data_IF_470392923347
#
_entry.id   IF_470392923347
#
_cell.length_a   1.000
_cell.length_b   1.000
_cell.length_c   1.000
_cell.angle_alpha   90.00
_cell.angle_beta   90.00
_cell.angle_gamma   90.00
#
_symmetry.space_group_name_H-M   'P 1'
#
loop_
_entity.id
_entity.type
_entity.pdbx_description
1 polymer ?
#
# COMPACT_ATOMS: atom_id res chain seq x y z
N UNK A 1 -17.96 -23.94 16.94
CA UNK A 1 -16.93 -24.37 15.76
C UNK A 1 -16.71 -22.55 14.88
N UNK A 2 -15.83 -21.25 15.30
CA UNK A 2 -16.00 -20.32 14.69
C UNK A 2 -14.84 -20.24 14.05
N UNK A 3 -14.92 -20.06 12.90
CA UNK A 3 -13.54 -19.95 11.28
C UNK A 3 -13.19 -18.47 11.79
N UNK A 4 -12.24 -18.49 11.99
CA UNK A 4 -11.69 -17.05 11.99
C UNK A 4 -11.26 -16.63 10.46
N UNK A 5 -12.14 -16.20 10.11
CA UNK A 5 -11.76 -15.19 8.80
C UNK A 5 -10.79 -13.87 8.79
N UNK A 6 -9.57 -14.56 8.45
CA UNK A 6 -8.71 -13.29 8.75
C UNK A 6 -8.96 -12.36 7.58
N UNK A 7 -9.21 -11.27 8.13
CA UNK A 7 -9.44 -10.15 7.77
C UNK A 7 -8.39 -9.37 6.27
N UNK A 8 -8.70 -9.25 5.08
CA UNK A 8 -7.73 -8.71 3.97
C UNK A 8 -8.24 -7.29 4.70
N UNK A 9 -7.19 -6.98 4.72
CA UNK A 9 -7.39 -5.35 5.10
C UNK A 9 -7.34 -4.58 3.54
N UNK A 10 -8.14 -4.55 3.01
CA UNK A 10 -9.19 -3.78 1.55
C UNK A 10 -8.52 -2.50 2.70
N UNK A 11 -8.31 -1.61 2.02
CA UNK A 11 -8.35 0.01 2.70
C UNK A 11 -9.77 0.27 3.21
N UNK A 12 -9.55 0.66 3.90
CA UNK A 12 -11.13 1.33 4.88
C UNK A 12 -11.42 2.15 4.40
N UNK A 13 -12.29 2.29 3.44
CA UNK A 13 -13.80 3.27 3.06
C UNK A 13 -14.12 4.08 4.53
N UNK A 14 -12.97 4.62 4.36
CA UNK A 14 -13.58 5.88 5.51
C UNK A 14 -13.70 7.04 5.06
N UNK A 15 -15.45 7.14 5.72
CA UNK A 15 -16.11 8.21 4.78
C UNK A 15 -15.70 9.25 5.53
N UNK A 16 -15.08 10.28 4.68
CA UNK A 16 -14.75 11.70 6.14
C UNK A 16 -15.00 13.17 4.79
N UNK A 17 -15.73 14.47 5.36
CA UNK A 17 -15.76 14.78 4.79
C UNK A 17 -14.66 16.28 4.92
N UNK A 18 -15.24 16.98 3.52
CA UNK A 18 -14.63 18.46 3.63
C UNK A 18 -13.33 18.83 3.29
N UNK A 19 -13.23 19.71 2.13
CA UNK A 19 -13.53 20.81 1.70
C UNK A 19 -12.27 21.92 0.84
N UNK A 20 -12.15 22.07 0.05
CA UNK A 20 -11.90 23.25 -1.18
C UNK A 20 -10.54 23.70 -0.60
N UNK A 21 -9.40 23.71 -2.47
CA UNK A 21 -9.30 24.64 -2.95
C UNK A 21 -7.08 24.74 -3.29
N UNK A 22 -6.89 25.09 -4.53
CA UNK A 22 -6.13 25.14 -5.49
C UNK A 22 -4.76 25.83 -5.70
N UNK A 23 -4.15 25.22 -6.45
CA UNK A 23 -3.26 25.54 -7.89
C UNK A 23 -1.59 25.71 -8.16
N UNK A 24 -1.01 25.33 -8.97
CA UNK A 24 0.07 25.07 -10.11
C UNK A 24 1.55 25.57 -9.91
N UNK A 25 2.07 24.92 -10.88
CA UNK A 25 2.77 24.41 -12.40
C UNK A 25 4.56 24.56 -12.09
N UNK A 26 5.05 23.65 -13.12
CA UNK A 26 5.88 23.73 -13.56
C UNK A 26 7.30 22.67 -14.05
N UNK A 27 8.02 22.48 -14.43
CA UNK A 27 8.77 21.35 -14.01
C UNK A 27 10.05 21.45 -14.25
N UNK A 28 10.77 20.62 -13.17
CA UNK A 28 12.06 20.64 -13.03
C UNK A 28 12.50 18.98 -13.16
N UNK A 29 13.42 18.61 -13.98
CA UNK A 29 13.76 17.19 -14.21
C UNK A 29 14.38 16.65 -12.80
N UNK A 30 13.20 15.65 -12.14
CA UNK A 30 13.68 14.97 -11.26
C UNK A 30 14.51 13.86 -11.24
N UNK A 31 15.99 14.18 -11.03
CA UNK A 31 17.12 13.27 -10.51
C UNK A 31 16.74 12.17 -9.83
N UNK A 32 16.74 11.03 -10.26
CA UNK A 32 16.51 9.92 -9.81
C UNK A 32 17.39 9.67 -8.72
N UNK A 33 17.56 9.96 -7.54
CA UNK A 33 18.55 10.02 -6.63
C UNK A 33 18.45 8.21 -5.59
N UNK A 34 19.47 7.62 -6.49
CA UNK A 34 19.38 6.15 -6.05
C UNK A 34 19.78 6.48 -4.52
N UNK A 35 19.21 5.28 -3.23
CA UNK A 35 19.36 5.85 -2.16
C UNK A 35 20.86 5.25 -2.03
N UNK A 36 21.84 5.72 -1.53
CA UNK A 36 23.15 5.29 -1.53
C UNK A 36 23.25 4.54 -0.43
N UNK A 37 24.46 3.76 -1.12
CA UNK A 37 25.07 2.04 -0.21
C UNK A 37 24.86 2.82 1.24
N UNK A 38 24.25 2.74 2.70
CA UNK A 38 24.38 3.12 3.79
C UNK A 38 26.26 3.00 4.24
N UNK A 39 26.55 4.27 4.70
CA UNK A 39 27.69 4.52 5.46
C UNK A 39 27.24 4.13 6.79
N UNK A 40 28.14 3.60 7.06
CA UNK A 40 27.44 2.90 8.69
C UNK A 40 27.52 3.87 9.94
N UNK A 41 27.31 4.82 9.29
CA UNK A 41 26.88 6.14 10.50
C UNK A 41 25.32 5.54 11.07
N UNK A 42 25.21 5.59 12.73
CA UNK A 42 24.11 6.23 13.22
C UNK A 42 23.15 7.45 13.26
N UNK A 43 22.15 7.44 12.65
CA UNK A 43 21.28 8.26 12.19
C UNK A 43 20.22 8.59 13.49
N UNK A 44 19.94 9.51 14.19
CA UNK A 44 18.75 9.65 15.38
C UNK A 44 18.04 10.78 14.78
N UNK A 45 16.82 10.47 14.86
CA UNK A 45 15.78 11.51 14.76
C UNK A 45 15.45 12.40 16.26
N UNK A 46 15.81 13.57 16.17
CA UNK A 46 16.20 14.04 17.82
C UNK A 46 14.45 14.69 18.39
N UNK A 47 13.49 14.14 18.68
CA UNK A 47 12.84 14.27 19.11
C UNK A 47 11.32 12.84 19.03
N UNK A 48 11.95 11.90 18.74
CA UNK A 48 11.19 10.90 18.45
C UNK A 48 11.07 9.41 18.61
N UNK A 49 12.40 9.50 19.58
CA UNK A 49 13.37 8.17 19.93
C UNK A 49 13.50 6.86 18.67
N UNK A 50 13.57 7.57 17.57
CA UNK A 50 13.63 6.59 16.29
C UNK A 50 15.11 7.37 15.89
N UNK A 51 15.59 5.49 15.49
CA UNK A 51 17.10 5.53 15.02
C UNK A 51 17.41 4.83 13.95
N UNK A 52 18.25 5.23 13.24
CA UNK A 52 18.23 4.11 12.05
C UNK A 52 19.63 4.14 11.73
N UNK A 53 20.32 2.29 11.69
CA UNK A 53 21.28 1.59 11.52
C UNK A 53 21.49 0.59 10.97
N UNK A 54 22.73 -0.15 10.54
CA UNK A 54 22.93 -1.51 9.79
C UNK A 54 23.26 -2.54 10.87
N UNK A 55 22.47 -3.56 10.93
CA UNK A 55 22.89 -4.71 11.94
C UNK A 55 22.83 -6.38 10.53
N UNK A 56 24.07 -6.77 10.88
CA UNK A 56 24.08 -8.20 9.79
C UNK A 56 23.89 -7.78 8.27
N UNK A 57 24.54 -6.39 8.10
CA UNK A 57 23.96 -6.35 6.76
C UNK A 57 22.41 -5.39 6.17
N UNK A 58 21.40 -5.76 7.06
CA UNK A 58 20.00 -5.24 7.19
C UNK A 58 19.98 -3.96 7.52
N UNK A 59 19.52 -3.25 7.04
CA UNK A 59 18.84 -1.81 6.94
C UNK A 59 18.10 -1.92 8.38
N UNK A 60 17.78 -1.19 9.50
CA UNK A 60 17.40 -1.43 10.66
C UNK A 60 16.44 -0.39 11.40
N UNK A 61 15.21 0.49 11.20
CA UNK A 61 14.57 1.85 11.79
C UNK A 61 14.37 1.05 13.11
N UNK A 62 14.59 1.61 14.14
CA UNK A 62 13.86 1.23 15.43
C UNK A 62 13.53 2.69 16.38
N UNK A 63 12.40 2.58 16.62
CA UNK A 63 11.15 3.15 17.35
C UNK A 63 10.51 2.63 19.06
N UNK A 64 11.72 3.56 19.65
CA UNK A 64 10.99 3.11 21.14
C UNK A 64 9.65 3.46 21.33
N UNK A 65 9.09 2.54 21.88
CA UNK A 65 7.36 2.72 22.10
C UNK A 65 6.85 2.26 23.62
N UNK A 66 6.88 2.72 24.73
CA UNK A 66 5.72 2.06 25.52
C UNK A 66 4.51 1.51 25.60
N UNK A 67 5.26 0.37 26.41
CA UNK A 67 3.69 -0.35 26.08
C UNK A 67 4.83 -2.09 26.11
N UNK A 68 3.31 -2.83 26.15
CA UNK A 68 4.21 -4.08 26.04
C UNK A 68 4.13 -4.90 24.86
N UNK A 69 3.48 -4.45 24.04
CA UNK A 69 3.48 -4.77 22.39
C UNK A 69 4.57 -4.42 21.94
N UNK A 70 5.31 -5.25 20.81
CA UNK A 70 6.21 -4.64 20.37
C UNK A 70 5.75 -5.47 18.25
N UNK A 71 6.34 -4.55 17.89
CA UNK A 71 6.10 -5.04 16.29
C UNK A 71 7.26 -4.92 15.44
N UNK A 72 7.56 -6.17 14.65
CA UNK A 72 8.79 -5.81 13.98
C UNK A 72 8.50 -6.79 12.54
N UNK A 73 8.58 -5.25 11.44
CA UNK A 73 8.21 -5.51 10.10
C UNK A 73 9.14 -5.54 9.03
N UNK A 74 9.10 -6.43 8.36
CA UNK A 74 10.59 -6.85 7.33
C UNK A 74 9.60 -6.68 6.15
N UNK A 75 10.63 -5.68 5.57
CA UNK A 75 10.10 -5.37 4.32
C UNK A 75 10.97 -6.13 2.95
N UNK A 76 10.73 -6.74 2.03
CA UNK A 76 11.26 -7.36 1.33
C UNK A 76 10.76 -5.86 -0.16
N UNK A 77 12.04 -5.45 -0.38
CA UNK A 77 11.29 -4.44 -1.38
C UNK A 77 11.86 -4.40 -2.51
N UNK A 78 10.95 -3.61 -3.58
CA UNK A 78 10.92 -4.29 -5.00
C UNK A 78 9.23 -4.49 -5.08
N UNK A 79 8.49 -5.21 -4.46
CA UNK A 79 7.39 -5.59 -4.91
C UNK A 79 7.68 -5.90 -6.03
N UNK A 80 6.28 -5.40 -6.78
CA UNK A 80 6.13 -6.46 -8.33
C UNK A 80 6.85 -5.69 -9.07
N UNK A 81 7.99 -5.33 -8.99
CA UNK A 81 8.57 -5.17 -9.75
C UNK A 81 10.64 -5.86 -9.76
N UNK A 82 9.49 -7.06 -8.83
CA UNK A 82 10.47 -8.27 -8.75
C UNK A 82 9.78 -9.81 -9.57
N UNK A 83 8.81 -9.41 -9.98
CA UNK A 83 7.98 -10.20 -10.92
C UNK A 83 7.46 -9.87 -12.07
N UNK A 84 6.80 -10.84 -12.64
CA UNK A 84 6.82 -10.10 -14.10
C UNK A 84 4.27 -11.24 -13.90
N UNK A 85 3.47 -11.15 -14.94
CA UNK A 85 2.48 -11.42 -15.12
C UNK A 85 2.58 -12.81 -14.66
N UNK A 86 3.31 -13.44 -15.34
CA UNK A 86 3.74 -15.29 -15.37
C UNK A 86 3.81 -15.63 -13.57
N UNK A 87 4.54 -14.77 -12.94
CA UNK A 87 4.56 -15.14 -11.45
C UNK A 87 4.15 -14.72 -10.75
N UNK A 88 3.69 -13.33 -10.87
CA UNK A 88 2.73 -12.82 -9.72
C UNK A 88 1.98 -13.45 -9.03
N UNK A 89 2.08 -12.92 -7.62
CA UNK A 89 1.68 -13.53 -6.38
C UNK A 89 3.16 -14.55 -5.61
N UNK A 90 3.72 -14.70 -6.02
CA UNK A 90 4.78 -15.76 -6.15
C UNK A 90 5.46 -15.18 -4.53
N UNK A 91 5.68 -14.10 -3.93
CA UNK A 91 6.57 -13.39 -3.54
C UNK A 91 5.18 -13.70 -2.13
N UNK A 92 4.07 -13.41 -1.87
CA UNK A 92 3.02 -13.78 -0.47
C UNK A 92 2.69 -15.10 -0.77
N UNK A 93 2.93 -16.17 -2.08
CA UNK A 93 2.69 -17.14 -1.98
C UNK A 93 4.06 -18.03 -0.91
N UNK A 94 4.85 -17.75 -1.44
CA UNK A 94 6.47 -18.46 -0.74
C UNK A 94 5.97 -18.20 0.94
N UNK A 95 5.63 -16.94 1.09
CA UNK A 95 5.79 -16.15 2.50
C UNK A 95 3.99 -16.84 3.49
N UNK A 96 3.57 -17.55 2.89
CA UNK A 96 2.31 -17.85 2.84
C UNK A 96 2.34 -19.97 2.98
N UNK A 97 3.28 -20.15 2.42
CA UNK A 97 3.32 -21.80 2.47
C UNK A 97 4.82 -21.72 3.55
N UNK A 98 5.11 -20.83 4.00
CA UNK A 98 6.51 -21.05 4.80
C UNK A 98 5.82 -20.98 6.10
N UNK A 99 4.04 -21.19 6.36
CA UNK A 99 3.76 -21.25 7.71
C UNK A 99 3.31 -22.89 7.90
N UNK A 100 3.29 -23.64 6.65
CA UNK A 100 3.39 -24.86 6.23
C UNK A 100 4.25 -25.86 7.28
N UNK A 101 5.63 -25.34 7.25
CA UNK A 101 6.46 -26.31 7.90
C UNK A 101 7.86 -25.25 7.46
N UNK A 102 8.83 -25.70 8.13
CA UNK A 102 10.20 -25.30 8.27
C UNK A 102 11.04 -26.37 8.83
N UNK A 103 12.14 -26.30 8.05
CA UNK A 103 13.47 -27.17 9.05
C UNK A 103 13.03 -27.35 10.22
N UNK A 104 13.09 -26.67 11.04
CA UNK A 104 13.20 -26.25 12.76
C UNK A 104 11.77 -27.07 13.52
N UNK A 105 10.48 -26.71 12.00
CA UNK A 105 9.08 -27.18 12.88
C UNK A 105 8.15 -27.37 12.07
N UNK A 106 7.62 -28.70 12.58
CA UNK A 106 6.61 -29.38 11.20
C UNK A 106 5.26 -28.22 11.00
N UNK A 107 4.60 -28.26 10.48
CA UNK A 107 2.79 -27.76 10.61
C UNK A 107 2.41 -27.56 11.77
N UNK A 108 2.25 -28.42 12.34
CA UNK A 108 1.02 -28.67 13.52
C UNK A 108 2.14 -28.37 15.06
N UNK A 109 3.40 -28.48 14.74
CA UNK A 109 4.40 -28.04 15.91
C UNK A 109 4.12 -26.21 15.97
N UNK A 110 4.68 -25.56 14.72
CA UNK A 110 4.80 -24.26 14.39
C UNK A 110 2.96 -23.69 14.53
N UNK A 111 1.87 -24.31 14.16
CA UNK A 111 0.60 -23.97 14.56
C UNK A 111 0.47 -23.67 16.28
N UNK A 112 0.69 -24.79 17.26
CA UNK A 112 0.52 -24.91 18.34
C UNK A 112 1.90 -23.71 19.24
N UNK A 113 2.88 -23.77 19.08
CA UNK A 113 4.09 -22.67 19.12
C UNK A 113 3.18 -21.14 19.06
N UNK A 114 2.75 -20.86 17.59
CA UNK A 114 1.81 -20.08 17.70
C UNK A 114 1.16 -19.37 18.75
N UNK A 115 0.35 -20.15 18.50
CA UNK A 115 -1.10 -20.42 19.52
C UNK A 115 -0.77 -20.11 21.10
N UNK A 116 -0.16 -21.00 21.56
CA UNK A 116 0.71 -20.48 23.12
C UNK A 116 1.44 -19.34 23.14
N UNK A 117 1.93 -18.94 22.29
CA UNK A 117 2.51 -17.77 22.40
C UNK A 117 1.72 -16.75 22.47
N UNK A 118 0.52 -16.51 21.99
CA UNK A 118 -0.30 -15.46 21.74
C UNK A 118 0.23 -14.60 20.49
N UNK A 119 0.93 -15.17 19.57
CA UNK A 119 1.52 -14.31 18.80
C UNK A 119 0.84 -14.20 17.47
N UNK A 120 1.37 -13.23 16.53
CA UNK A 120 1.05 -13.36 14.58
C UNK A 120 2.11 -13.09 13.74
N UNK A 121 2.39 -13.69 13.13
CA UNK A 121 2.64 -13.26 11.44
C UNK A 121 2.37 -13.00 10.92
N UNK A 122 2.33 -12.00 9.97
CA UNK A 122 1.62 -11.49 9.19
C UNK A 122 2.50 -11.78 7.98
N UNK A 123 1.50 -11.78 6.49
CA UNK A 123 1.91 -11.37 5.30
C UNK A 123 1.38 -10.49 4.70
N UNK A 124 1.63 -9.31 4.21
CA UNK A 124 1.22 -8.31 3.39
C UNK A 124 1.56 -7.78 2.08
N UNK A 125 1.58 -8.27 0.74
CA UNK A 125 2.04 -7.74 -0.29
C UNK A 125 1.28 -6.25 -1.21
N UNK A 126 1.78 -5.37 -0.71
CA UNK A 126 1.92 -4.05 -1.95
C UNK A 126 2.89 -3.99 -3.09
N UNK A 127 2.57 -3.34 -3.95
CA UNK A 127 3.12 -2.67 -5.24
C UNK A 127 4.60 -2.53 -5.38
N UNK A 128 4.98 -1.72 -3.94
CA UNK A 128 6.59 -2.22 -4.02
C UNK A 128 7.25 -2.56 -2.88
N UNK A 129 6.58 -3.04 -2.09
CA UNK A 129 7.09 -4.32 -1.38
C UNK A 129 5.94 -5.13 -0.61
N UNK A 130 6.81 -6.37 0.03
CA UNK A 130 5.64 -7.15 0.88
C UNK A 130 6.36 -6.79 2.26
N UNK A 131 5.67 -7.27 2.99
CA UNK A 131 5.52 -6.97 4.44
C UNK A 131 5.64 -8.41 5.12
N UNK A 132 6.73 -8.87 5.62
CA UNK A 132 6.68 -10.13 6.54
C UNK A 132 6.73 -9.59 8.05
N UNK A 133 5.56 -9.71 9.37
CA UNK A 133 5.77 -8.82 10.15
C UNK A 133 5.42 -9.62 11.41
N UNK A 134 5.90 -9.46 12.63
CA UNK A 134 5.85 -10.05 14.05
C UNK A 134 4.73 -8.54 14.90
N UNK A 135 3.87 -9.83 15.77
CA UNK A 135 3.12 -8.64 16.50
C UNK A 135 3.26 -9.87 17.94
N UNK A 136 3.89 -9.56 18.61
CA UNK A 136 4.46 -10.08 20.28
C UNK A 136 4.08 -8.67 20.73
N UNK A 137 3.99 -9.61 22.21
CA UNK A 137 4.34 -9.21 23.76
C UNK A 137 6.07 -9.25 23.71
N UNK A 138 6.45 -8.12 24.10
CA UNK A 138 7.50 -8.16 24.62
C UNK A 138 8.28 -9.79 25.42
N UNK A 139 7.73 -10.20 26.40
CA UNK A 139 7.95 -11.81 26.52
C UNK A 139 7.91 -12.73 25.86
N UNK A 140 7.20 -12.87 24.80
CA UNK A 140 7.21 -13.90 23.30
C UNK A 140 7.96 -13.33 22.38
N UNK A 141 8.44 -12.08 22.41
CA UNK A 141 9.13 -11.99 21.00
C UNK A 141 9.99 -12.43 20.44
N UNK A 142 10.96 -13.00 21.49
CA UNK A 142 12.66 -13.86 20.82
C UNK A 142 11.85 -14.96 20.12
N UNK A 143 11.01 -15.64 21.21
CA UNK A 143 10.56 -16.66 20.37
C UNK A 143 9.67 -16.74 19.43
N UNK A 144 9.02 -15.51 19.01
CA UNK A 144 8.09 -15.32 18.19
C UNK A 144 9.63 -15.12 16.70
N UNK A 145 10.61 -14.42 17.27
CA UNK A 145 11.55 -13.78 16.41
C UNK A 145 12.10 -15.50 15.29
N UNK A 146 12.28 -16.12 16.77
CA UNK A 146 12.67 -17.56 15.98
C UNK A 146 11.77 -18.50 15.03
N UNK A 147 10.35 -18.32 15.10
CA UNK A 147 9.59 -18.81 14.27
C UNK A 147 9.74 -17.92 13.21
N UNK A 148 9.69 -16.55 13.14
CA UNK A 148 9.62 -15.88 12.27
C UNK A 148 10.64 -16.14 11.29
N UNK A 149 12.08 -16.30 11.49
CA UNK A 149 13.08 -16.50 11.06
C UNK A 149 13.49 -17.86 10.60
N UNK A 150 13.08 -18.19 11.20
CA UNK A 150 12.52 -20.04 10.57
C UNK A 150 12.05 -19.87 9.42
N UNK A 151 10.45 -19.39 9.55
CA UNK A 151 9.46 -19.63 8.43
C UNK A 151 10.17 -18.91 6.97
N UNK A 152 11.13 -17.52 6.90
CA UNK A 152 11.85 -16.71 6.48
C UNK A 152 13.28 -17.78 5.54
N UNK A 153 13.88 -18.17 6.53
CA UNK A 153 15.06 -18.46 5.83
C UNK A 153 14.72 -20.16 5.47
N UNK A 154 14.07 -20.59 6.64
CA UNK A 154 14.19 -22.39 5.95
C UNK A 154 12.92 -23.04 5.95
N UNK A 155 11.76 -22.61 5.04
CA UNK A 155 10.76 -22.89 4.80
C UNK A 155 11.06 -24.93 4.05
N UNK A 156 10.18 -25.31 4.29
CA UNK A 156 9.98 -26.64 3.83
C UNK A 156 9.84 -26.87 2.43
N UNK A 157 8.57 -25.98 1.76
CA UNK A 157 7.83 -26.20 0.73
C UNK A 157 7.43 -27.73 0.38
N UNK A 158 6.55 -28.61 1.02
CA UNK A 158 6.49 -29.30 0.57
C UNK A 158 5.02 -29.73 0.07
N UNK A 159 5.37 -30.44 -1.21
CA UNK A 159 4.10 -30.45 -1.98
C UNK A 159 2.60 -30.05 -1.90
N UNK A 160 2.40 -30.98 -1.01
CA UNK A 160 1.07 -31.35 -0.69
C UNK A 160 0.75 -30.06 0.52
N UNK A 161 1.67 -29.38 1.17
CA UNK A 161 1.36 -28.10 1.58
C UNK A 161 1.03 -26.89 0.83
N UNK A 162 2.21 -27.09 -0.04
CA UNK A 162 1.79 -25.74 -1.02
C UNK A 162 0.61 -25.87 -2.05
N UNK A 163 0.11 -27.09 -1.90
CA UNK A 163 -1.20 -26.95 -2.80
C UNK A 163 -2.49 -26.71 -1.99
N UNK A 164 -2.23 -27.00 -0.84
CA UNK A 164 -2.74 -26.58 -0.22
C UNK A 164 -3.32 -24.93 0.09
N UNK A 165 -2.07 -24.29 0.05
CA UNK A 165 -1.68 -22.40 0.17
C UNK A 165 -2.72 -22.48 -1.21
N UNK A 166 -1.90 -22.98 -2.49
CA UNK A 166 -2.32 -22.25 -3.68
C UNK A 166 -4.01 -22.50 -3.82
N UNK A 167 -4.79 -23.43 -3.25
CA UNK A 167 -6.23 -23.37 -3.05
C UNK A 167 -6.49 -22.59 -2.45
N UNK A 168 -6.11 -22.31 -1.42
CA UNK A 168 -6.68 -20.93 -0.41
C UNK A 168 -6.46 -19.73 -0.93
N UNK A 169 -5.01 -19.36 -1.77
CA UNK A 169 -5.11 -18.27 -3.08
C UNK A 169 -6.07 -18.01 -4.16
N UNK A 170 -6.47 -19.33 -4.79
CA UNK A 170 -7.32 -19.32 -5.83
C UNK A 170 -8.75 -18.76 -5.45
N UNK A 171 -9.04 -19.01 -3.98
CA UNK A 171 -10.39 -19.17 -3.35
C UNK A 171 -10.60 -17.44 -3.26
N UNK A 172 -9.34 -16.52 -2.55
CA UNK A 172 -9.19 -15.41 -3.05
C UNK A 172 -9.27 -14.76 -4.44
N UNK A 173 -8.67 -15.25 -5.40
CA UNK A 173 -9.16 -14.77 -6.51
C UNK A 173 -10.40 -14.92 -7.22
N UNK A 174 -10.65 -16.07 -6.82
CA UNK A 174 -12.30 -16.14 -6.86
C UNK A 174 -13.13 -15.37 -6.03
N UNK A 175 -13.48 -15.01 -5.08
CA UNK A 175 -14.29 -14.53 -4.31
C UNK A 175 -14.00 -12.92 -4.48
N UNK A 176 -12.45 -12.49 -5.09
CA UNK A 176 -12.57 -10.65 -5.54
C UNK A 176 -12.96 -10.95 -7.05
N UNK A 177 -13.11 -11.91 -7.71
CA UNK A 177 -13.96 -12.23 -8.80
C UNK A 177 -15.70 -11.84 -8.62
N UNK A 178 -15.77 -12.35 -7.93
CA UNK A 178 -17.02 -12.58 -7.51
C UNK A 178 -17.75 -11.34 -6.85
N UNK A 179 -17.00 -10.55 -5.90
CA UNK A 179 -16.91 -9.19 -5.58
C UNK A 179 -16.68 -7.85 -6.37
N UNK A 180 -17.89 -7.10 -6.68
CA UNK A 180 -17.84 -6.19 -7.60
C UNK A 180 -16.81 -5.09 -7.43
N UNK A 181 -16.81 -4.45 -5.88
CA UNK A 181 -16.11 -3.58 -5.78
C UNK A 181 -14.56 -4.13 -5.51
N UNK A 182 -13.94 -5.70 -5.20
CA UNK A 182 -12.68 -6.20 -5.19
C UNK A 182 -12.34 -6.10 -6.72
N UNK A 183 -13.20 -6.52 -7.41
CA UNK A 183 -13.12 -6.84 -9.08
C UNK A 183 -12.89 -5.07 -9.71
N UNK A 184 -13.37 -4.06 -9.20
CA UNK A 184 -13.65 -2.93 -9.89
C UNK A 184 -12.00 -2.53 -9.21
N UNK A 185 -11.44 -2.09 -8.34
CA UNK A 185 -10.26 -1.95 -7.22
C UNK A 185 -8.87 -2.97 -8.25
N UNK A 186 -9.04 -4.12 -9.03
CA UNK A 186 -8.21 -5.07 -9.32
C UNK A 186 -8.09 -4.74 -10.82
N UNK A 187 -9.47 -4.39 -11.26
CA UNK A 187 -9.49 -3.67 -13.10
C UNK A 187 -8.93 -2.36 -13.13
N UNK A 188 -9.33 -1.54 -11.84
CA UNK A 188 -8.82 -0.09 -11.98
C UNK A 188 -7.23 0.39 -11.80
N UNK A 189 -6.81 -0.67 -11.22
CA UNK A 189 -5.34 -0.35 -11.71
C UNK A 189 -4.56 -0.98 -12.37
N UNK A 190 -4.93 -2.92 -12.85
CA UNK A 190 -4.45 -2.97 -14.49
C UNK A 190 -5.00 -2.17 -15.40
N UNK A 191 -5.70 -1.35 -15.42
CA UNK A 191 -6.26 -0.60 -16.78
C UNK A 191 -5.38 1.02 -17.35
N UNK A 192 -5.61 1.35 -15.56
CA UNK A 192 -4.63 2.67 -15.38
C UNK A 192 -3.17 2.42 -15.82
N UNK A 193 -2.68 1.45 -15.28
CA UNK A 193 -1.04 0.88 -15.19
C UNK A 193 -0.41 0.43 -16.51
N UNK A 194 -1.13 0.05 -17.21
CA UNK A 194 -0.69 -0.89 -18.07
C UNK A 194 0.42 -0.60 -19.02
N UNK A 195 1.21 -1.25 -18.64
CA UNK A 195 2.55 -1.15 -19.41
C UNK A 195 3.56 -1.01 -18.25
N UNK A 196 3.10 -0.43 -16.94
CA UNK A 196 3.94 0.07 -15.85
C UNK A 196 3.52 -1.31 -14.85
N UNK A 197 5.10 -1.80 -13.89
CA UNK A 197 4.81 -2.86 -13.09
C UNK A 197 3.76 -2.76 -11.99
N UNK A 198 2.93 -1.34 -11.78
CA UNK A 198 1.64 -1.14 -11.08
C UNK A 198 0.89 -2.18 -11.42
N UNK A 199 0.55 -2.24 -12.81
CA UNK A 199 -0.66 -3.24 -13.15
C UNK A 199 -0.59 -4.55 -12.89
N UNK A 200 0.50 -4.99 -12.27
CA UNK A 200 0.73 -6.66 -11.67
C UNK A 200 -0.15 -6.65 -10.66
N UNK A 201 -0.88 -7.39 -10.48
CA UNK A 201 -1.47 -7.44 -8.39
C UNK A 201 -0.51 -8.69 -7.84
N UNK A 202 -0.28 -7.61 -6.55
CA UNK A 202 0.87 -8.38 -5.86
C UNK A 202 0.00 -9.60 -5.31
N UNK A 203 -0.83 -9.99 -5.00
CA UNK A 203 -1.38 -11.48 -4.51
C UNK A 203 -1.67 -12.05 -5.61
N UNK A 204 -1.58 -12.10 -7.37
CA UNK A 204 -1.32 -13.08 -8.50
C UNK A 204 -2.61 -13.31 -9.25
N UNK A 205 -2.50 -13.64 -10.15
CA UNK A 205 -4.08 -13.95 -10.95
C UNK A 205 -4.31 -15.36 -11.02
N UNK A 206 -5.35 -15.57 -11.61
CA UNK A 206 -5.99 -17.39 -11.42
C UNK A 206 -4.25 -17.94 -12.24
N UNK A 207 -4.34 -17.32 -13.19
CA UNK A 207 -3.10 -18.16 -14.22
C UNK A 207 -1.97 -17.95 -13.61
N UNK A 208 -1.33 -17.44 -13.02
CA UNK A 208 -0.08 -16.82 -12.57
C UNK A 208 0.01 -18.17 -10.87
N UNK A 209 -0.88 -18.01 -10.39
CA UNK A 209 -0.90 -18.65 -9.38
C UNK A 209 -1.07 -20.59 -9.66
N UNK A 210 -2.13 -20.63 -10.63
CA UNK A 210 -1.92 -21.91 -10.76
C UNK A 210 -0.99 -22.69 -11.81
N UNK A 211 0.16 -21.68 -12.24
CA UNK A 211 1.57 -22.17 -12.59
C UNK A 211 2.67 -22.15 -11.88
N UNK A 212 2.76 -21.56 -10.91
CA UNK A 212 4.07 -21.31 -9.61
C UNK A 212 3.89 -23.03 -8.98
N UNK A 213 5.09 -23.32 -9.38
CA UNK A 213 5.57 -24.79 -8.72
C UNK A 213 6.09 -24.51 -7.83
N UNK A 214 6.30 -25.68 -7.53
CA UNK A 214 7.80 -25.62 -5.60
C UNK A 214 8.92 -25.60 -6.18
N UNK A 215 9.17 -25.85 -7.13
CA UNK A 215 10.72 -25.25 -7.82
C UNK A 215 10.66 -23.88 -8.07
N UNK A 216 9.44 -23.37 -8.64
CA UNK A 216 9.85 -22.12 -8.65
C UNK A 216 9.49 -20.95 -7.56
N UNK A 217 9.18 -21.57 -6.08
CA UNK A 217 9.04 -21.08 -5.12
C UNK A 217 10.61 -21.05 -4.30
N UNK A 218 10.87 -22.66 -4.33
CA UNK A 218 12.19 -23.14 -3.79
C UNK A 218 13.49 -21.96 -5.08
N UNK A 219 14.00 -21.67 -5.84
CA UNK A 219 14.35 -20.71 -6.82
C UNK A 219 13.88 -18.91 -6.56
N UNK A 220 12.65 -18.72 -6.60
CA UNK A 220 12.23 -17.14 -5.52
C UNK A 220 12.88 -17.28 -4.20
N UNK A 221 12.76 -18.13 -3.45
CA UNK A 221 13.05 -17.98 -2.26
C UNK A 221 15.32 -18.02 -2.25
N UNK A 222 15.31 -18.60 -3.13
CA UNK A 222 17.18 -18.33 -2.93
C UNK A 222 17.89 -17.11 -3.68
N UNK A 223 16.92 -16.54 -4.74
CA UNK A 223 17.69 -15.40 -5.25
C UNK A 223 17.08 -14.17 -4.66
N UNK A 224 15.48 -14.24 -4.24
CA UNK A 224 15.17 -12.80 -3.82
C UNK A 224 14.60 -12.54 -2.29
N UNK A 225 15.21 -13.60 -1.36
CA UNK A 225 14.91 -13.80 -0.12
C UNK A 225 16.97 -13.26 0.33
N UNK A 226 16.76 -11.92 0.25
CA UNK A 226 18.54 -11.63 0.27
C UNK A 226 18.19 -10.27 1.18
N UNK A 227 19.41 -9.84 1.73
CA UNK A 227 19.75 -8.81 2.61
C UNK A 227 19.43 -7.34 2.14
N UNK A 228 19.94 -7.20 0.73
CA UNK A 228 20.37 -6.02 0.15
C UNK A 228 18.15 -6.05 -0.73
N UNK A 229 17.43 -6.26 -0.16
CA UNK A 229 15.89 -6.23 -0.50
C UNK A 229 15.66 -6.05 1.07
N UNK A 230 16.18 -6.40 2.10
CA UNK A 230 15.63 -6.14 3.46
C UNK A 230 15.47 -4.91 3.92
N UNK A 231 14.75 -4.19 4.62
CA UNK A 231 14.40 -3.00 5.24
C UNK A 231 13.67 -3.91 7.04
N UNK A 232 14.05 -3.81 7.91
CA UNK A 232 13.16 -4.06 9.22
C UNK A 232 13.19 -2.86 9.71
N UNK A 233 12.07 -2.26 10.33
CA UNK A 233 11.32 -1.83 11.53
C UNK A 233 10.78 -2.46 12.19
N UNK A 234 11.16 -1.98 13.45
CA UNK A 234 11.30 -2.53 14.97
C UNK A 234 10.44 -1.39 15.90
N UNK A 235 8.83 -1.58 15.91
CA UNK A 235 8.41 -0.22 17.30
C UNK A 235 8.01 -1.28 18.52
N UNK A 236 8.50 -0.64 19.52
CA UNK A 236 7.90 -1.25 20.62
C UNK A 236 8.97 -0.94 22.01
N UNK A 237 9.15 -1.09 22.79
CA UNK A 237 9.57 -1.20 24.55
C UNK A 237 10.61 -2.69 23.78
N UNK A 238 11.72 -2.43 23.06
CA UNK A 238 12.55 -3.41 22.58
C UNK A 238 13.79 -2.85 22.37
N UNK A 239 15.16 -3.40 23.32
CA UNK A 239 16.85 -2.61 23.13
C UNK A 239 17.32 -3.27 21.99
N UNK A 240 17.72 -2.18 20.99
CA UNK A 240 18.80 -2.24 20.20
C UNK A 240 19.76 -3.26 20.08
N UNK A 241 20.25 -3.29 21.50
CA UNK A 241 21.09 -4.80 21.60
C UNK A 241 20.71 -5.92 21.58
N UNK A 242 19.30 -5.97 21.61
CA UNK A 242 18.13 -7.26 21.69
C UNK A 242 17.66 -7.98 19.96
N UNK A 243 17.71 -6.52 19.58
CA UNK A 243 17.54 -6.61 17.82
C UNK A 243 18.80 -7.22 16.92
N UNK A 244 19.51 -6.84 17.48
CA UNK A 244 20.94 -6.68 16.92
C UNK A 244 21.79 -7.97 17.11
N UNK A 245 21.40 -8.82 18.50
CA UNK A 245 21.69 -10.12 18.50
C UNK A 245 20.54 -10.95 18.12
N UNK A 246 19.40 -10.92 17.90
CA UNK A 246 18.77 -11.70 17.18
C UNK A 246 18.97 -11.70 15.82
N UNK A 247 19.15 -10.61 14.66
CA UNK A 247 19.69 -10.09 13.62
C UNK A 247 20.95 -11.68 13.26
N UNK A 248 21.96 -11.14 14.25
CA UNK A 248 23.75 -11.96 14.10
C UNK A 248 23.15 -13.03 14.29
N UNK A 249 22.17 -13.78 15.37
CA UNK A 249 21.67 -15.22 15.29
C UNK A 249 21.24 -15.73 14.13
N UNK A 250 20.59 -15.15 13.40
CA UNK A 250 19.48 -15.33 12.32
C UNK A 250 19.62 -14.94 10.87
N UNK A 251 18.85 -13.64 10.62
CA UNK A 251 18.96 -13.35 9.02
C UNK A 251 20.26 -12.57 8.86
N UNK A 252 21.24 -12.19 9.67
CA UNK A 252 22.57 -12.23 9.24
C UNK A 252 23.42 -13.04 8.28
N UNK A 253 22.82 -14.46 8.37
CA UNK A 253 23.11 -15.20 7.60
C UNK A 253 22.75 -15.68 5.98
N UNK A 254 21.70 -15.07 5.90
CA UNK A 254 21.31 -14.67 4.78
C UNK A 254 22.07 -14.26 3.94
N UNK A 255 22.34 -14.11 2.49
CA UNK A 255 22.96 -13.95 1.24
C UNK A 255 22.77 -12.50 1.02
N UNK A 256 23.82 -11.41 0.95
CA UNK A 256 24.09 -10.11 0.67
C UNK A 256 22.87 -9.53 -0.09
N UNK A 257 22.89 -10.51 -1.85
CA UNK A 257 22.01 -10.09 -2.49
C UNK A 257 22.65 -8.51 -3.46
N UNK A 258 22.13 -8.24 -4.61
CA UNK A 258 22.62 -6.84 -4.98
C UNK A 258 21.90 -5.70 -5.33
N UNK A 259 20.43 -6.45 -4.71
CA UNK A 259 19.34 -4.98 -4.65
C UNK A 259 19.87 -3.89 -4.47
N UNK A 260 19.38 -2.48 -5.21
CA UNK A 260 19.14 -1.33 -4.69
C UNK A 260 17.92 -0.62 -4.46
N UNK A 261 16.77 0.18 -3.48
CA UNK A 261 15.96 0.42 -3.56
C UNK A 261 16.54 1.64 -4.45
N UNK A 262 15.32 1.87 -5.31
CA UNK A 262 15.32 3.32 -6.32
C UNK A 262 13.84 3.51 -5.94
N UNK A 263 13.07 4.46 -6.64
CA UNK A 263 11.78 5.02 -6.80
C UNK A 263 11.21 4.34 -8.11
N UNK A 264 10.39 4.07 -8.51
CA UNK A 264 9.67 3.34 -9.94
C UNK A 264 9.94 4.67 -10.71
N UNK A 265 9.84 4.34 -12.25
CA UNK A 265 9.68 4.86 -13.07
C UNK A 265 8.32 6.09 -12.88
N UNK A 266 8.02 6.99 -13.73
CA UNK A 266 6.68 7.85 -13.48
C UNK A 266 5.68 7.15 -13.73
N UNK A 267 4.79 7.01 -13.78
CA UNK A 267 3.47 6.12 -14.02
C UNK A 267 3.36 6.87 -15.74
N UNK A 268 2.98 6.06 -16.70
CA UNK A 268 2.75 6.56 -18.32
C UNK A 268 1.74 7.15 -18.12
N UNK A 269 1.98 8.21 -18.89
CA UNK A 269 0.56 9.27 -19.16
C UNK A 269 -0.46 8.54 -20.34
N UNK A 270 -1.34 7.88 -20.17
CA UNK A 270 -1.67 7.69 -21.18
C UNK A 270 -3.09 8.42 -21.65
N UNK A 271 -3.77 8.12 -22.68
CA UNK A 271 -5.15 8.78 -22.91
C UNK A 271 -6.29 7.98 -22.14
N UNK A 272 -7.23 9.16 -21.33
CA UNK A 272 -8.29 8.59 -21.34
C UNK A 272 -8.79 7.23 -22.03
N UNK A 273 -9.12 6.49 -21.07
CA UNK A 273 -10.03 4.49 -21.28
C UNK A 273 -11.05 4.48 -20.44
N UNK A 274 -12.22 3.46 -20.88
CA UNK A 274 -13.18 3.38 -20.10
C UNK A 274 -13.17 1.61 -20.42
N UNK A 275 -12.97 0.84 -19.56
CA UNK A 275 -13.00 -0.71 -19.55
C UNK A 275 -14.67 -0.59 -18.48
N UNK A 276 -15.40 -1.95 -19.55
CA UNK A 276 -16.25 -2.30 -18.93
C UNK A 276 -16.86 -3.99 -18.55
N UNK A 277 -17.30 -4.18 -17.38
CA UNK A 277 -17.76 -5.44 -17.16
C UNK A 277 -19.17 -5.39 -17.20
N UNK A 278 -19.76 -6.19 -18.24
CA UNK A 278 -21.49 -6.88 -17.61
C UNK A 278 -22.15 -7.25 -16.92
N UNK A 279 -22.83 -6.84 -15.76
CA UNK A 279 -23.11 -7.44 -14.51
C UNK A 279 -24.66 -7.41 -14.44
N UNK A 280 -25.08 -8.22 -14.33
CA UNK A 280 -26.82 -7.65 -13.48
C UNK A 280 -26.60 -7.60 -11.90
N UNK A 281 -26.16 -6.48 -11.93
CA UNK A 281 -26.11 -5.92 -10.48
C UNK A 281 -27.51 -4.84 -10.38
N UNK A 282 -27.59 -4.61 -8.68
CA UNK A 282 -29.12 -3.68 -8.69
C UNK A 282 -28.39 -2.54 -8.77
N UNK A 283 -27.15 -2.16 -8.24
CA UNK A 283 -26.04 -0.68 -8.60
C UNK A 283 -24.97 -0.85 -9.51
N UNK A 284 -24.61 0.30 -9.92
CA UNK A 284 -22.95 0.02 -10.81
C UNK A 284 -22.17 0.80 -10.13
N UNK A 285 -21.13 -0.08 -10.38
CA UNK A 285 -19.73 0.57 -9.34
C UNK A 285 -18.62 0.76 -10.33
N UNK A 286 -18.30 2.33 -10.28
CA UNK A 286 -17.25 3.36 -11.20
C UNK A 286 -15.96 3.48 -10.06
N UNK A 287 -15.08 3.25 -11.24
CA UNK A 287 -13.61 3.65 -10.59
C UNK A 287 -12.84 4.14 -11.74
N UNK A 288 -12.25 5.62 -11.58
CA UNK A 288 -11.57 6.19 -12.43
C UNK A 288 -9.88 6.53 -11.59
N UNK A 289 -9.01 5.84 -12.15
CA UNK A 289 -7.75 6.37 -11.85
C UNK A 289 -6.85 7.02 -12.43
N UNK A 290 -5.82 7.94 -12.10
CA UNK A 290 -4.92 8.74 -12.52
C UNK A 290 -3.24 9.02 -11.84
N UNK A 291 -2.45 9.16 -12.98
CA UNK A 291 -1.56 8.93 -12.06
C UNK A 291 -0.85 10.50 -11.64
N UNK A 292 0.02 10.31 -10.37
CA UNK A 292 0.13 11.13 -9.49
C UNK A 292 1.73 11.29 -9.51
N UNK A 293 2.06 12.14 -8.75
CA UNK A 293 3.66 12.79 -8.67
C UNK A 293 4.40 11.17 -7.57
N UNK A 294 5.75 11.70 -8.09
CA UNK A 294 6.73 10.72 -6.82
C UNK A 294 6.53 11.18 -5.24
N UNK A 295 6.46 9.82 -4.44
CA UNK A 295 6.55 10.28 -3.41
C UNK A 295 7.52 11.16 -2.80
N UNK A 296 7.50 11.80 -1.96
CA UNK A 296 8.30 13.04 -0.95
C UNK A 296 8.49 14.25 -1.43
N UNK A 297 7.76 14.60 -2.95
CA UNK A 297 7.79 15.81 -3.53
C UNK A 297 6.93 16.62 -3.06
N UNK A 298 6.42 18.20 -3.25
CA UNK A 298 5.61 19.21 -2.84
C UNK A 298 4.44 18.97 -3.48
N UNK A 299 4.32 18.39 -5.00
CA UNK A 299 3.32 18.07 -5.35
C UNK A 299 2.56 16.45 -4.64
N UNK A 300 3.08 15.64 -3.97
CA UNK A 300 2.55 14.52 -3.36
C UNK A 300 1.99 14.93 -2.61
N UNK A 301 1.99 15.73 -1.75
CA UNK A 301 1.17 16.48 -0.46
C UNK A 301 0.31 16.84 -1.01
N UNK A 302 0.05 18.37 -1.89
CA UNK A 302 -0.79 18.84 -2.30
C UNK A 302 -1.69 18.37 -3.27
N UNK A 303 -1.47 16.59 -3.85
CA UNK A 303 -2.09 15.91 -4.56
C UNK A 303 -3.16 15.18 -3.53
N UNK A 304 -2.56 15.07 -2.15
CA UNK A 304 -2.84 13.82 -0.91
C UNK A 304 -3.95 15.09 -0.67
N UNK A 305 -3.92 16.45 -0.19
CA UNK A 305 -5.30 17.04 0.48
C UNK A 305 -6.11 17.02 -0.95
N UNK A 306 -5.42 17.55 -2.27
CA UNK A 306 -6.17 18.11 -3.50
C UNK A 306 -7.76 16.22 -3.48
N UNK A 307 -7.18 15.25 -3.28
CA UNK A 307 -7.96 14.24 -3.41
C UNK A 307 -9.03 13.98 -2.36
N UNK A 308 -8.27 14.21 -0.64
CA UNK A 308 -9.53 15.02 0.11
C UNK A 308 -10.44 15.63 -0.13
N UNK A 309 -10.45 16.65 -0.38
CA UNK A 309 -10.91 17.93 -1.10
C UNK A 309 -12.09 17.18 -2.61
N UNK A 310 -11.87 16.86 -3.32
CA UNK A 310 -12.29 16.16 -3.97
C UNK A 310 -13.55 15.20 -3.13
N UNK A 311 -13.02 14.19 -2.49
CA UNK A 311 -14.02 13.57 -1.82
C UNK A 311 -15.24 14.08 -1.43
N UNK A 312 -15.13 14.99 -0.52
CA UNK A 312 -15.78 16.20 0.45
C UNK A 312 -16.94 16.41 -0.52
N UNK A 313 -16.26 17.02 -1.74
CA UNK A 313 -17.54 17.93 -2.92
C UNK A 313 -18.03 16.84 -3.12
N UNK A 314 -17.67 15.63 -3.59
CA UNK A 314 -18.39 14.28 -4.39
C UNK A 314 -19.54 13.43 -3.41
N UNK A 315 -18.84 13.70 -2.12
CA UNK A 315 -20.01 13.30 -0.99
C UNK A 315 -20.83 14.38 -0.90
N UNK A 316 -20.30 15.72 -0.73
CA UNK A 316 -21.58 16.59 -0.39
C UNK A 316 -22.12 17.01 -1.78
N UNK A 317 -22.12 17.12 -2.68
CA UNK A 317 -23.19 17.08 -4.05
C UNK A 317 -23.89 15.78 -4.39
N UNK A 318 -23.02 14.70 -4.32
CA UNK A 318 -23.73 13.46 -5.27
C UNK A 318 -24.32 12.81 -4.00
N UNK A 319 -24.03 12.31 -3.03
CA UNK A 319 -24.84 11.67 -1.93
C UNK A 319 -25.57 12.97 -0.97
N UNK A 320 -25.07 13.87 -0.34
CA UNK A 320 -25.70 14.67 0.52
C UNK A 320 -26.80 15.59 0.31
N UNK A 321 -26.59 15.83 -1.07
CA UNK A 321 -27.80 17.06 -1.68
C UNK A 321 -28.57 16.49 -2.96
N UNK A 322 -28.06 14.91 -3.49
CA UNK A 322 -28.79 14.83 -4.54
C UNK A 322 -29.40 13.08 -4.32
N UNK A 323 -28.61 12.18 -3.06
CA UNK A 323 -28.75 11.31 -2.98
C UNK A 323 -28.66 10.11 -4.06
N UNK A 324 -27.94 10.62 -4.84
CA UNK A 324 -27.60 9.30 -5.99
C UNK A 324 -26.87 8.12 -5.62
N UNK A 325 -26.05 8.06 -4.65
CA UNK A 325 -25.45 7.23 -4.15
C UNK A 325 -25.02 6.95 -2.81
N UNK A 326 -25.18 5.78 -2.55
CA UNK A 326 -24.98 4.69 -1.07
C UNK A 326 -22.90 5.54 -0.99
N UNK A 327 -22.29 5.03 -1.54
CA UNK A 327 -20.87 5.49 -1.60
C UNK A 327 -20.38 5.82 -2.79
N UNK A 328 -19.58 7.05 -2.46
CA UNK A 328 -18.26 8.20 -3.13
C UNK A 328 -17.21 8.30 -2.47
N UNK A 329 -16.30 8.47 -3.28
CA UNK A 329 -14.85 8.91 -2.96
C UNK A 329 -13.46 9.24 -4.02
N UNK A 330 -12.84 9.70 -3.63
CA UNK A 330 -11.59 10.33 -4.34
C UNK A 330 -10.24 9.59 -3.58
N UNK A 331 -10.14 8.37 -3.92
CA UNK A 331 -9.16 8.09 -3.02
C UNK A 331 -7.76 8.26 -3.10
N UNK A 332 -6.88 8.25 -2.53
CA UNK A 332 -5.37 8.72 -2.56
C UNK A 332 -4.41 7.28 -2.22
N UNK A 333 -3.29 7.13 -3.64
CA UNK A 333 -2.58 5.65 -3.13
C UNK A 333 -1.76 6.00 -2.72
N UNK A 334 -1.12 6.11 -1.52
CA UNK A 334 0.05 6.29 -0.92
C UNK A 334 1.12 5.03 -1.73
N UNK A 335 1.48 5.56 -2.50
CA UNK A 335 2.56 4.66 -2.85
C UNK A 335 4.02 5.46 -3.39
N UNK A 336 5.19 4.53 -3.84
CA UNK A 336 6.38 5.35 -4.43
C UNK A 336 6.25 6.48 -5.05
N UNK A 337 5.21 6.14 -6.26
CA UNK A 337 4.19 7.08 -7.59
C UNK A 337 3.09 6.85 -6.83
N UNK A 338 2.54 8.29 -6.56
CA UNK A 338 1.09 8.33 -6.39
C UNK A 338 0.26 7.78 -7.20
N UNK A 339 -0.75 7.67 -7.00
CA UNK A 339 -1.96 7.61 -7.79
C UNK A 339 -3.17 7.74 -7.42
N UNK A 340 -4.27 8.31 -7.63
CA UNK A 340 -5.52 9.09 -7.37
C UNK A 340 -6.66 8.29 -8.08
N UNK A 341 -7.99 8.54 -7.41
CA UNK A 341 -8.96 7.71 -7.97
C UNK A 341 -10.22 8.85 -8.08
N UNK A 342 -11.35 8.35 -8.79
CA UNK A 342 -12.71 8.69 -8.29
C UNK A 342 -13.71 7.74 -8.07
N UNK A 343 -14.78 7.39 -6.89
CA UNK A 343 -15.13 6.24 -7.37
C UNK A 343 -16.52 6.54 -6.91
N UNK A 344 -17.34 5.70 -7.25
CA UNK A 344 -19.28 5.61 -7.11
C UNK A 344 -20.01 4.50 -7.37
N UNK A 345 -20.53 4.25 -6.22
CA UNK A 345 -21.51 3.20 -6.92
C UNK A 345 -23.10 4.11 -6.73
N UNK A 346 -23.90 3.68 -8.06
CA UNK A 346 -25.21 4.66 -8.00
C UNK A 346 -25.80 3.75 -9.46
N UNK A 347 -27.27 3.76 -9.23
CA UNK A 347 -28.27 3.30 -10.12
C UNK A 347 -28.26 4.61 -11.50
N UNK A 348 -27.60 5.47 -11.08
CA UNK A 348 -27.96 6.77 -12.49
C UNK A 348 -26.35 6.95 -12.98
N UNK A 349 -25.84 6.17 -13.69
CA UNK A 349 -24.42 6.42 -13.80
C UNK A 349 -23.96 7.61 -14.46
N UNK A 350 -24.78 7.64 -15.84
CA UNK A 350 -24.73 9.46 -16.56
C UNK A 350 -24.80 10.47 -15.89
N UNK A 351 -25.49 10.59 -14.88
CA UNK A 351 -25.80 11.98 -14.28
C UNK A 351 -24.76 12.24 -13.38
N UNK A 352 -24.25 10.93 -12.54
CA UNK A 352 -23.78 10.94 -11.45
C UNK A 352 -22.14 11.21 -12.29
N UNK A 353 -21.94 10.51 -12.88
CA UNK A 353 -20.64 11.06 -13.75
C UNK A 353 -20.23 12.34 -14.03
N UNK A 354 -21.21 13.08 -14.85
CA UNK A 354 -21.15 14.28 -15.09
C UNK A 354 -21.04 14.84 -13.92
N UNK A 355 -21.78 14.85 -12.86
CA UNK A 355 -21.56 15.84 -11.60
C UNK A 355 -20.19 15.56 -10.99
N UNK A 356 -19.49 14.19 -11.15
CA UNK A 356 -18.18 14.33 -10.10
C UNK A 356 -17.48 14.85 -11.95
N UNK A 357 -17.63 14.95 -12.86
CA UNK A 357 -17.32 16.15 -13.77
C UNK A 357 -16.90 17.27 -13.50
N UNK A 358 -18.38 18.08 -13.19
CA UNK A 358 -18.95 19.25 -12.58
C UNK A 358 -17.67 19.94 -11.29
N UNK A 359 -17.72 18.93 -10.66
CA UNK A 359 -17.21 19.03 -9.60
C UNK A 359 -15.17 19.06 -9.46
N UNK A 360 -15.06 18.34 -10.30
CA UNK A 360 -13.21 18.43 -10.43
C UNK A 360 -13.64 19.59 -11.65
N UNK A 361 -14.17 20.22 -12.57
CA UNK A 361 -14.15 21.50 -12.93
C UNK A 361 -14.26 22.51 -12.33
N UNK A 362 -14.95 22.41 -11.31
CA UNK A 362 -15.22 23.76 -9.86
C UNK A 362 -13.74 23.54 -9.14
N UNK A 363 -12.95 22.45 -8.90
CA UNK A 363 -11.60 22.10 -8.38
C UNK A 363 -10.70 23.17 -8.86
N UNK A 364 -11.03 22.73 -10.42
CA UNK A 364 -9.63 23.09 -11.44
C UNK A 364 -9.75 24.64 -11.44
N UNK A 365 -10.78 25.47 -11.05
CA UNK A 365 -10.99 26.65 -11.69
C UNK A 365 -11.47 27.33 -10.52
N UNK A 366 -12.20 27.29 -9.48
CA UNK A 366 -12.07 27.58 -8.15
C UNK A 366 -11.13 28.13 -7.78
N UNK A 367 -11.56 29.08 -6.54
CA UNK A 367 -10.69 29.63 -5.35
C UNK A 367 -11.12 28.80 -4.12
N UNK A 368 -9.90 28.42 -3.22
CA UNK A 368 -10.77 28.09 -1.82
C UNK A 368 -10.31 28.93 -0.71
N UNK A 369 -11.24 29.61 0.62
CA UNK A 369 -11.17 29.58 1.36
C UNK A 369 -9.71 29.03 2.13
N UNK A 370 -8.81 30.34 2.58
CA UNK A 370 -7.95 29.46 3.28
C UNK A 370 -8.15 28.51 5.17
N UNK A 371 -8.94 29.63 5.90
CA UNK A 371 -9.63 29.25 6.83
C UNK A 371 -10.29 27.48 6.25
N UNK A 372 -10.89 27.47 5.11
CA UNK A 372 -11.55 26.16 5.10
C UNK A 372 -10.33 25.04 4.98
N UNK A 373 -9.43 25.19 3.88
CA UNK A 373 -8.20 24.26 4.21
C UNK A 373 -7.65 23.90 5.37
N UNK A 374 -7.17 24.96 5.99
CA UNK A 374 -6.77 24.95 7.47
C UNK A 374 -7.37 23.84 8.20
N UNK A 375 -8.72 24.25 8.25
CA UNK A 375 -9.52 22.84 9.41
C UNK A 375 -9.83 21.87 8.77
N UNK A 376 -8.94 21.39 7.31
CA UNK A 376 -9.49 20.31 6.67
C UNK A 376 -7.94 19.62 7.06
N UNK A 377 -6.69 20.23 7.05
CA UNK A 377 -5.80 19.95 7.14
C UNK A 377 -5.48 19.39 8.77
N UNK A 378 -6.16 20.22 9.33
CA UNK A 378 -6.29 19.74 10.59
C UNK A 378 -7.21 18.73 11.01
N UNK A 379 -7.84 18.56 10.40
CA UNK A 379 -8.74 17.66 10.54
C UNK A 379 -8.24 15.87 10.12
N UNK A 380 -7.46 16.08 8.64
CA UNK A 380 -6.65 15.35 8.29
C UNK A 380 -5.68 14.56 8.87
N UNK A 381 -4.85 15.52 10.03
CA UNK A 381 -3.92 15.63 10.67
C UNK A 381 -4.12 14.95 12.05
N UNK A 382 -5.52 15.33 12.52
CA UNK A 382 -5.69 14.15 13.89
C UNK A 382 -6.17 13.10 13.15
N UNK A 383 -7.14 12.82 12.03
CA UNK A 383 -7.14 11.68 11.74
C UNK A 383 -5.93 10.49 11.46
N UNK A 384 -5.14 10.95 11.07
CA UNK A 384 -3.56 10.39 11.14
C UNK A 384 -3.15 10.05 12.22
N UNK A 385 -2.76 10.98 13.33
CA UNK A 385 -2.49 10.72 14.41
C UNK A 385 -3.44 9.52 14.61
N UNK A 386 -4.43 9.60 14.80
CA UNK A 386 -5.73 8.36 15.42
C UNK A 386 -5.06 7.01 14.79
N UNK A 387 -4.79 7.47 13.19
CA UNK A 387 -4.80 5.84 12.50
C UNK A 387 -3.10 5.30 12.77
N UNK A 388 -1.94 6.81 13.10
CA UNK A 388 -0.80 5.65 13.18
C UNK A 388 -0.84 5.94 15.52
N UNK A 389 -1.87 5.14 15.68
CA UNK A 389 -1.45 4.72 17.44
C UNK A 389 -1.37 3.51 17.64
N UNK A 390 -1.27 2.49 16.56
CA UNK A 390 -0.48 1.21 17.02
C UNK A 390 0.94 1.47 16.52
N UNK A 391 1.78 0.34 16.90
CA UNK A 391 2.80 0.19 16.56
C UNK A 391 3.18 -0.43 15.40
N UNK A 392 2.32 -0.92 15.14
CA UNK A 392 1.80 -1.28 13.55
C UNK A 392 2.21 -0.69 12.17
N UNK A 393 0.99 0.85 12.26
CA UNK A 393 0.79 1.59 11.45
C UNK A 393 2.19 2.54 11.66
N UNK A 394 2.52 3.04 12.54
CA UNK A 394 4.16 3.31 13.07
C UNK A 394 4.84 3.11 12.34
N UNK A 395 5.16 1.48 12.29
CA UNK A 395 6.46 0.85 11.34
C UNK A 395 6.45 0.94 9.51
N UNK A 396 4.92 1.36 9.72
CA UNK A 396 4.53 1.43 7.84
C UNK A 396 5.16 2.42 7.91
N UNK A 397 4.37 3.81 8.71
CA UNK A 397 4.84 5.24 8.45
C UNK A 397 6.12 5.23 8.29
N UNK A 398 7.03 4.69 9.71
CA UNK A 398 8.50 4.61 9.27
C UNK A 398 9.13 4.60 8.25
N UNK A 399 8.75 3.42 7.56
CA UNK A 399 8.97 2.61 6.58
C UNK A 399 8.32 3.50 5.09
N UNK A 400 7.85 3.95 5.10
CA UNK A 400 7.21 4.90 3.61
C UNK A 400 8.08 6.36 3.91
N UNK A 401 8.24 7.06 4.96
CA UNK A 401 9.00 8.10 5.10
C UNK A 401 10.29 8.05 4.77
N UNK A 402 11.11 6.89 5.08
CA UNK A 402 13.02 6.55 4.75
C UNK A 402 12.69 6.04 3.77
N UNK A 403 11.80 4.94 2.60
CA UNK A 403 12.03 4.83 1.35
C UNK A 403 11.55 5.79 0.24
N UNK A 404 10.34 6.87 0.35
CA UNK A 404 9.63 7.84 -0.21
C UNK A 404 11.01 8.57 -0.05
N UNK A 405 12.04 8.97 0.72
CA UNK A 405 12.42 10.71 0.73
C UNK A 405 13.85 9.85 1.31
N UNK A 406 14.48 9.22 1.54
CA UNK A 406 15.73 8.25 1.83
C UNK A 406 16.16 8.88 3.48
N UNK A 407 15.48 9.58 4.01
CA UNK A 407 15.85 10.37 5.62
C UNK A 407 15.02 9.53 6.09
N UNK A 408 15.02 9.29 7.26
CA UNK A 408 14.36 9.18 8.16
C UNK A 408 13.42 9.93 9.26
N UNK A 409 14.37 11.26 8.91
CA UNK A 409 13.60 13.04 9.77
C UNK A 409 12.84 13.12 8.89
N UNK A 410 12.38 12.43 7.71
CA UNK A 410 10.93 12.33 6.82
C UNK A 410 9.88 12.69 7.90
N UNK A 411 10.05 12.10 8.16
CA UNK A 411 8.61 11.86 9.28
C UNK A 411 8.29 13.07 10.22
N UNK A 412 9.30 13.83 10.77
CA UNK A 412 8.91 14.73 11.32
C UNK A 412 8.71 16.28 10.42
N UNK A 413 8.85 15.89 9.27
CA UNK A 413 8.60 17.24 8.14
C UNK A 413 6.91 16.81 7.88
N UNK A 414 6.57 15.86 7.81
CA UNK A 414 5.37 15.28 7.48
C UNK A 414 4.49 16.59 7.67
N UNK A 415 3.88 16.61 8.87
CA UNK A 415 3.54 17.95 9.39
C UNK A 415 3.58 19.16 8.82
N UNK A 416 4.31 19.55 8.84
CA UNK A 416 4.42 20.75 8.19
C UNK A 416 4.72 20.90 6.93
N UNK A 417 4.72 19.73 6.03
CA UNK A 417 4.35 19.60 4.18
C UNK A 417 3.31 19.58 4.36
N UNK A 418 2.84 19.01 5.07
CA UNK A 418 1.50 19.00 5.11
C UNK A 418 0.09 20.59 5.03
N UNK A 419 0.94 21.13 5.91
CA UNK A 419 0.33 22.34 6.50
C UNK A 419 1.10 23.37 5.14
N UNK A 420 2.05 23.75 4.79
CA UNK A 420 2.35 23.89 3.86
C UNK A 420 1.98 23.62 2.46
N UNK A 421 0.71 23.26 2.20
CA UNK A 421 -0.20 23.34 1.13
C UNK A 421 -0.92 24.61 1.08
N UNK A 422 -1.15 24.97 -0.11
CA UNK A 422 -1.75 26.45 -0.38
C UNK A 422 -2.82 26.10 -1.24
N UNK A 423 -3.69 27.02 -1.33
CA UNK A 423 -5.12 27.27 -1.99
C UNK A 423 -4.87 26.81 -3.35
N UNK A 424 -3.52 27.73 -3.71
CA UNK A 424 -2.84 27.34 -5.30
C UNK A 424 -2.39 25.97 -5.50
N UNK A 425 -1.55 25.18 -4.54
CA UNK A 425 -0.99 24.14 -4.55
C UNK A 425 -2.02 22.64 -5.37
N UNK A 426 -3.22 22.92 -4.92
CA UNK A 426 -4.13 21.83 -4.61
C UNK A 426 -5.08 21.95 -6.50
N UNK A 427 -5.22 23.41 -6.72
CA UNK A 427 -6.04 23.79 -8.13
C UNK A 427 -5.04 23.19 -9.55
N UNK A 428 -3.50 23.28 -8.70
CA UNK A 428 -2.43 23.18 -9.81
C UNK A 428 -2.33 20.86 -9.67
N UNK A 429 -2.25 20.44 -8.52
CA UNK A 429 -2.75 19.14 -8.41
C UNK A 429 -3.96 18.99 -9.10
N UNK A 430 -4.84 19.59 -9.08
CA UNK A 430 -6.12 18.72 -9.75
C UNK A 430 -6.23 19.12 -11.29
N UNK A 431 -5.40 20.28 -11.84
CA UNK A 431 -5.11 20.62 -13.08
C UNK A 431 -4.15 19.60 -14.27
N UNK A 432 -2.77 19.20 -13.01
CA UNK A 432 -2.01 18.40 -13.79
C UNK A 432 -2.29 17.24 -13.70
N UNK A 433 -2.65 16.98 -12.49
CA UNK A 433 -2.63 15.08 -12.52
C UNK A 433 -4.16 14.39 -12.71
N UNK A 434 -5.12 15.26 -11.90
CA UNK A 434 -6.40 14.94 -12.06
C UNK A 434 -6.73 14.46 -13.98
N UNK A 435 -6.32 14.22 -14.43
CA UNK A 435 -6.91 14.21 -15.87
C UNK A 435 -5.99 12.65 -16.75
N UNK A 436 -6.98 12.53 -17.97
CA UNK A 436 -6.54 11.62 -18.44
C UNK A 436 -7.06 10.45 -17.78
N UNK A 437 -8.05 10.72 -17.26
CA UNK A 437 -8.70 9.09 -16.09
C UNK A 437 -9.29 7.91 -16.66
N UNK A 438 -8.48 7.24 -16.41
CA UNK A 438 -9.09 5.55 -16.86
C UNK A 438 -9.96 5.54 -16.03
N UNK A 439 -11.27 4.79 -16.78
CA UNK A 439 -12.36 4.32 -16.24
C UNK A 439 -12.72 3.07 -16.22
N UNK A 440 -12.64 2.30 -15.11
CA UNK A 440 -13.66 0.72 -14.98
C UNK A 440 -15.04 1.10 -14.64
N UNK A 441 -15.84 0.22 -15.12
CA UNK A 441 -16.95 0.11 -14.67
C UNK A 441 -18.09 -1.08 -14.68
N UNK A 442 -18.51 -1.44 -13.62
CA UNK A 442 -18.95 -3.01 -13.39
C UNK A 442 -20.30 -2.78 -13.15
N UNK A 443 -21.29 -3.27 -13.85
CA UNK A 443 -23.10 -3.34 -14.04
C UNK A 443 -23.62 -3.14 -15.28
N UNK A 444 -24.76 -3.11 -15.57
CA UNK A 444 -25.35 -2.89 -16.96
C UNK A 444 -24.33 -1.91 -17.80
N UNK A 445 -24.08 -3.17 -18.89
CA UNK A 445 -23.66 -2.43 -19.52
C UNK A 445 -24.17 -1.50 -21.01
N UNK A 446 -25.39 -0.97 -20.91
CA UNK A 446 -26.25 -0.24 -21.61
C UNK A 446 -26.73 1.15 -21.04
N UNK A 447 -25.78 1.22 -19.71
CA UNK A 447 -25.70 2.15 -18.83
C UNK A 447 -24.28 2.81 -18.78
N UNK A 448 -23.31 2.59 -19.38
CA UNK A 448 -22.04 2.99 -19.10
C UNK A 448 -21.86 4.62 -20.00
N UNK A 449 -21.49 5.48 -19.52
CA UNK A 449 -21.15 6.65 -19.30
C UNK A 449 -20.35 7.05 -20.36
N UNK A 450 -20.05 6.37 -21.36
CA UNK A 450 -19.20 6.17 -22.06
C UNK A 450 -18.78 7.97 -22.65
N UNK A 451 -19.58 8.54 -22.99
CA UNK A 451 -19.76 10.28 -23.45
C UNK A 451 -18.92 11.20 -22.20
N UNK A 452 -19.47 10.91 -20.97
CA UNK A 452 -19.03 11.23 -20.10
C UNK A 452 -17.54 11.00 -19.33
N UNK A 453 -16.79 9.96 -19.70
CA UNK A 453 -15.37 9.16 -19.62
C UNK A 453 -15.07 10.27 -20.24
N UNK A 454 -14.98 10.05 -21.53
CA UNK A 454 -14.23 10.73 -22.29
C UNK A 454 -13.69 12.59 -22.14
N UNK A 455 -14.21 12.86 -21.04
CA UNK A 455 -14.42 14.12 -20.77
C UNK A 455 -13.76 15.00 -19.54
N UNK A 456 -12.71 14.00 -18.65
CA UNK A 456 -12.02 14.01 -17.76
C UNK A 456 -10.86 14.18 -18.10
#
# INVERSE_FOLDING_TARGET
MRVLLGRINGGRLGAMLLVLGAMSALPTRVVSQAVQPATDGIVVAADTGTETYVSGGIRVIQRHAPGDIAVANLYLLGGVRQVTFENAGIEPFLLEASERGTRSYSRDRLRRAMSRLGTGIVTDADPDWTVFGIRATRATFDSTWAIFASRLMHPTLEPAEVELVRQQFLLGVSQRRDSPDALLEYLADSVAFAGHPYAIPPSGTEASLSRITVGDLRKYHSEQVVKSRMLLVVVGDITRAKVERLIGQTLARLPAGRYAWTLPDTLPRTKALSFSVDRALPTNYILGRYAGPPAGTKEYYALRITAAVLAGQLFSEIRSRRNLTYAVDAPFMERAIASGGMYVTTVQPEVTVDLMRQQLAALRTGTINEEGLGRLIQQFLTQFYLDNETNANQADFLARSYLFEGDIRAVERFEAQLRAVTPQDIQRAAQRFIRDVRWVYVGDAKRVPTRSFDRF
#
